data_IF_985899366526
#
_entry.id   IF_985899366526
#
_cell.length_a   1.000
_cell.length_b   1.000
_cell.length_c   1.000
_cell.angle_alpha   90.00
_cell.angle_beta   90.00
_cell.angle_gamma   90.00
#
_symmetry.space_group_name_H-M   'P 1'
#
loop_
_entity.id
_entity.type
_entity.pdbx_description
1 polymer ?
#
# COMPACT_ATOMS: atom_id res chain seq x y z
N UNK A 1 1.20 0.10 2.47
CA UNK A 1 0.20 1.27 2.48
C UNK A 1 0.38 2.70 2.31
N UNK A 2 -0.74 3.51 2.72
CA UNK A 2 -1.34 4.63 2.28
C UNK A 2 -0.89 5.78 2.92
N UNK A 3 -0.58 7.33 2.84
CA UNK A 3 -0.18 8.34 3.60
C UNK A 3 0.40 8.91 2.74
N UNK A 4 -0.07 10.84 2.97
CA UNK A 4 1.07 12.03 2.94
C UNK A 4 2.87 11.44 2.98
N UNK A 5 3.32 11.88 2.22
CA UNK A 5 4.75 11.66 2.13
C UNK A 5 5.33 12.40 3.82
N UNK A 6 5.08 13.30 4.36
CA UNK A 6 5.08 13.95 5.74
C UNK A 6 4.75 12.82 6.35
N UNK A 7 3.75 12.03 6.56
CA UNK A 7 3.29 11.18 7.74
C UNK A 7 3.77 10.37 7.74
N UNK A 8 4.31 9.83 6.35
CA UNK A 8 5.34 8.45 6.25
C UNK A 8 6.62 8.28 6.93
N UNK A 9 6.97 10.14 6.41
CA UNK A 9 8.61 10.03 7.22
C UNK A 9 8.29 10.41 8.73
N UNK A 10 7.58 11.08 9.32
CA UNK A 10 7.27 11.02 10.70
C UNK A 10 7.04 9.51 11.28
N UNK A 11 6.14 8.59 10.75
CA UNK A 11 6.54 7.13 11.47
C UNK A 11 7.26 6.25 11.11
N UNK A 12 8.50 6.90 9.85
CA UNK A 12 9.52 6.15 9.71
C UNK A 12 10.46 6.48 11.11
N UNK A 13 10.83 8.16 11.37
CA UNK A 13 11.12 8.32 12.13
C UNK A 13 11.50 7.87 13.51
N UNK A 14 9.43 7.87 13.67
CA UNK A 14 9.24 7.08 15.32
C UNK A 14 9.69 5.50 14.99
N UNK A 15 9.95 4.57 14.06
CA UNK A 15 10.86 3.55 14.13
C UNK A 15 11.46 3.27 13.91
N UNK A 16 12.74 4.29 13.41
CA UNK A 16 14.29 4.28 13.31
C UNK A 16 14.82 3.73 14.55
N UNK A 17 14.00 4.60 16.01
CA UNK A 17 15.06 4.67 16.74
C UNK A 17 14.87 3.42 17.39
N UNK A 18 13.49 2.26 17.18
CA UNK A 18 13.45 0.82 17.81
C UNK A 18 14.30 -0.10 17.25
N UNK A 19 14.73 -0.08 15.85
CA UNK A 19 14.83 -1.41 15.06
C UNK A 19 16.03 -0.68 13.54
N UNK A 20 16.34 0.66 13.53
CA UNK A 20 17.44 0.56 12.97
C UNK A 20 16.92 0.13 11.17
N UNK A 21 16.09 0.54 10.93
CA UNK A 21 15.84 0.15 9.29
C UNK A 21 14.51 1.36 8.66
N UNK A 22 15.16 1.88 7.92
CA UNK A 22 14.37 3.14 7.05
C UNK A 22 13.87 2.66 6.01
N UNK A 23 12.70 1.32 6.54
CA UNK A 23 12.26 0.94 4.74
C UNK A 23 10.23 1.33 5.42
N UNK A 24 9.74 1.69 4.50
CA UNK A 24 8.46 2.93 4.63
C UNK A 24 7.81 1.17 5.06
N UNK A 25 7.65 -0.25 4.27
CA UNK A 25 7.33 -1.44 4.24
C UNK A 25 7.23 -1.41 6.10
N UNK A 26 8.72 -1.66 6.57
CA UNK A 26 8.64 -1.98 8.13
C UNK A 26 8.15 -0.80 8.73
N UNK A 27 8.15 0.28 8.49
CA UNK A 27 7.39 1.22 9.59
C UNK A 27 5.88 1.02 9.66
N UNK A 28 5.18 0.87 8.37
CA UNK A 28 4.29 0.77 7.93
C UNK A 28 3.26 -0.52 9.23
N UNK A 29 3.76 -1.77 9.19
CA UNK A 29 3.98 -2.84 9.49
C UNK A 29 3.63 -2.70 10.92
N UNK A 30 5.00 -2.16 11.20
CA UNK A 30 4.91 -1.76 12.73
C UNK A 30 3.79 -1.11 13.20
N UNK A 31 3.81 -0.13 12.56
CA UNK A 31 2.18 0.79 12.83
C UNK A 31 1.33 -0.21 12.49
N UNK A 32 1.19 -0.53 12.14
CA UNK A 32 -0.78 -1.47 12.05
C UNK A 32 -0.35 -2.34 13.27
N UNK A 33 0.51 -3.02 13.75
CA UNK A 33 0.39 -3.82 14.91
C UNK A 33 0.30 -3.03 16.30
N UNK A 34 0.94 -1.96 16.17
CA UNK A 34 0.73 -0.90 17.78
C UNK A 34 -0.83 -0.53 16.90
N UNK A 35 -1.00 -0.31 16.31
CA UNK A 35 -2.64 0.76 16.32
C UNK A 35 -3.59 -0.13 16.71
N UNK A 36 -3.19 -1.56 16.04
CA UNK A 36 -4.59 -2.55 16.59
C UNK A 36 -4.15 -3.38 17.97
N UNK A 37 -2.84 -2.96 18.72
CA UNK A 37 -2.57 -3.62 20.18
C UNK A 37 -2.91 -2.41 21.00
N UNK A 38 -2.85 -1.20 20.94
CA UNK A 38 -3.40 0.26 20.87
C UNK A 38 -4.90 0.60 21.33
N UNK A 39 -5.95 -0.14 20.31
CA UNK A 39 -6.94 0.09 20.00
C UNK A 39 -7.51 -1.01 19.73
N UNK A 40 -7.88 -1.84 20.70
CA UNK A 40 -8.28 -3.10 21.26
C UNK A 40 -9.29 -2.83 21.99
N UNK A 41 -10.35 -3.22 22.09
CA UNK A 41 -11.62 -2.77 22.74
C UNK A 41 -11.20 -3.95 24.17
N UNK A 42 -11.56 -2.73 25.29
CA UNK A 42 -11.55 -3.37 26.46
C UNK A 42 -12.59 -2.99 27.03
N UNK A 43 -13.00 -3.89 28.17
CA UNK A 43 -14.43 -3.81 29.04
C UNK A 43 -14.77 -2.08 28.62
N UNK A 44 -13.95 -1.52 29.78
CA UNK A 44 -14.35 0.38 30.11
C UNK A 44 -14.58 0.95 28.89
N UNK A 45 -14.09 0.30 27.91
CA UNK A 45 -14.19 1.31 26.69
C UNK A 45 -15.03 1.84 26.43
N UNK A 46 -15.81 3.07 25.85
CA UNK A 46 -17.23 3.83 26.14
C UNK A 46 -17.44 3.71 24.20
N UNK A 47 -15.98 3.41 23.39
CA UNK A 47 -16.15 3.47 22.04
C UNK A 47 -15.83 2.24 21.36
N UNK A 48 -15.90 1.67 20.51
CA UNK A 48 -15.60 0.60 19.44
C UNK A 48 -14.45 0.26 19.27
N UNK A 49 -13.54 -0.22 19.52
CA UNK A 49 -12.16 -0.94 19.47
C UNK A 49 -12.19 -2.28 18.20
N UNK A 50 -10.77 -2.65 18.22
CA UNK A 50 -10.86 -4.03 17.53
C UNK A 50 -10.79 -5.27 18.51
N UNK A 51 -11.86 -6.59 18.31
CA UNK A 51 -11.61 -7.65 18.88
C UNK A 51 -10.16 -7.87 19.33
N UNK A 52 -10.05 -8.60 20.39
CA UNK A 52 -9.09 -9.51 20.94
C UNK A 52 -8.83 -10.52 19.52
N UNK A 53 -9.30 -11.29 18.86
CA UNK A 53 -9.13 -12.16 17.71
C UNK A 53 -8.67 -11.43 17.05
N UNK A 54 -9.11 -9.87 16.12
CA UNK A 54 -8.42 -8.97 15.06
C UNK A 54 -7.14 -8.70 15.58
N UNK A 55 -7.07 -8.52 17.00
CA UNK A 55 -5.67 -8.12 17.45
C UNK A 55 -4.92 -9.08 17.15
N UNK A 56 -5.24 -10.55 17.77
CA UNK A 56 -4.16 -11.26 17.32
C UNK A 56 -3.92 -11.90 15.97
N UNK A 57 -4.49 -11.57 15.15
CA UNK A 57 -4.71 -12.06 13.50
C UNK A 57 -3.63 -11.23 13.23
N UNK A 58 -3.92 -9.78 13.37
CA UNK A 58 -2.68 -9.11 13.01
C UNK A 58 -0.80 -9.18 13.30
N UNK A 59 -1.06 -9.53 14.25
CA UNK A 59 0.11 -9.83 15.23
C UNK A 59 0.61 -11.12 14.66
N UNK A 60 0.06 -12.49 14.22
CA UNK A 60 0.35 -13.14 13.97
C UNK A 60 1.30 -13.25 12.41
N UNK A 61 -0.34 -12.26 11.84
CA UNK A 61 0.41 -11.71 10.26
C UNK A 61 1.40 -10.94 9.98
N UNK A 62 2.17 -10.97 11.10
CA UNK A 62 3.55 -9.89 11.64
C UNK A 62 2.88 -8.57 10.86
N UNK A 63 1.79 -8.03 11.15
CA UNK A 63 1.20 -6.52 10.29
C UNK A 63 1.15 -6.43 9.29
N UNK A 64 1.42 -7.43 8.60
CA UNK A 64 1.19 -7.02 7.22
C UNK A 64 -0.55 -7.33 6.42
N UNK A 65 -0.45 -6.46 6.01
CA UNK A 65 -1.91 -6.24 5.03
C UNK A 65 -2.08 -7.31 3.92
N UNK A 66 -3.27 -7.50 4.11
CA UNK A 66 -3.25 -8.91 3.02
C UNK A 66 -3.22 -8.40 1.62
N UNK A 67 -2.93 -8.97 0.66
CA UNK A 67 -2.75 -8.42 -0.46
C UNK A 67 -4.37 -8.16 -1.34
N UNK A 68 -5.42 -9.17 -1.04
CA UNK A 68 -6.55 -8.36 -1.21
C UNK A 68 -7.34 -7.37 -0.50
N UNK A 69 -6.67 -7.81 0.37
CA UNK A 69 -7.45 -6.05 1.81
C UNK A 69 -6.97 -5.12 0.89
N UNK A 70 -5.29 -4.54 0.19
CA UNK A 70 -4.52 -3.56 -0.26
C UNK A 70 -5.37 -3.58 -1.19
N UNK A 71 -5.55 -4.30 -2.09
CA UNK A 71 -6.27 -3.57 -3.77
C UNK A 71 -7.69 -3.57 -3.15
N UNK A 72 -8.70 -3.61 -2.56
CA UNK A 72 -9.51 -3.15 -2.18
C UNK A 72 -9.35 -1.52 -2.13
N UNK A 73 -8.40 -1.30 -1.30
CA UNK A 73 -7.97 0.29 -0.57
C UNK A 73 -7.34 1.22 -1.66
N UNK A 74 -7.19 0.64 -2.71
CA UNK A 74 -6.19 1.10 -4.00
C UNK A 74 -6.76 0.67 -5.02
N UNK A 75 -8.16 0.83 -5.32
CA UNK A 75 -9.25 0.84 -6.48
C UNK A 75 -8.15 1.47 -7.72
N UNK A 76 -7.48 2.86 -8.22
CA UNK A 76 -6.90 3.12 -8.88
C UNK A 76 -5.72 2.17 -9.80
N UNK A 77 -5.49 0.99 -9.30
CA UNK A 77 -5.07 0.22 -9.91
C UNK A 77 -5.77 -0.83 -11.01
N UNK A 78 -6.90 -0.84 -10.38
CA UNK A 78 -8.00 -1.16 -11.39
C UNK A 78 -8.44 -0.17 -12.69
N UNK A 79 -8.99 1.04 -12.44
CA UNK A 79 -9.12 2.11 -12.91
C UNK A 79 -7.89 2.83 -13.51
N UNK A 80 -7.25 3.01 -13.09
CA UNK A 80 -6.16 4.17 -14.19
C UNK A 80 -4.89 2.83 -14.20
N UNK A 81 -4.31 2.06 -13.92
CA UNK A 81 -3.61 1.23 -13.98
C UNK A 81 -3.93 0.38 -15.52
N UNK A 82 -5.16 0.17 -16.21
CA UNK A 82 -5.67 -0.03 -17.31
C UNK A 82 -5.71 -1.74 -17.11
N UNK A 83 -4.57 -2.59 -16.77
CA UNK A 83 -4.61 -3.95 -17.18
C UNK A 83 -3.56 -3.78 -15.25
N UNK A 84 -3.77 -4.87 -14.78
CA UNK A 84 -3.30 -5.28 -13.59
C UNK A 84 -3.20 -7.13 -13.49
N UNK A 85 -1.70 -7.50 -13.42
CA UNK A 85 -1.56 -8.89 -12.93
C UNK A 85 -0.09 -9.02 -13.40
N UNK A 86 0.34 -10.36 -13.41
CA UNK A 86 1.68 -10.94 -13.75
C UNK A 86 2.46 -9.78 -15.05
N UNK A 87 3.84 -9.82 -14.33
CA UNK A 87 4.29 -9.13 -15.67
C UNK A 87 4.55 -9.64 -16.97
N UNK A 88 4.48 -10.91 -17.31
CA UNK A 88 3.96 -11.52 -18.99
C UNK A 88 2.73 -10.98 -19.28
N UNK A 89 1.33 -11.14 -18.21
CA UNK A 89 0.25 -10.95 -18.95
C UNK A 89 0.36 -9.14 -19.13
N UNK A 90 1.13 -8.95 -18.36
CA UNK A 90 0.59 -7.18 -18.78
C UNK A 90 1.76 -6.43 -20.42
N UNK A 91 2.92 -7.62 -20.18
CA UNK A 91 4.09 -7.23 -21.34
C UNK A 91 3.15 -7.84 -22.55
N UNK A 92 2.71 -9.00 -22.42
CA UNK A 92 1.61 -9.63 -23.61
C UNK A 92 0.84 -8.34 -24.14
N UNK A 93 -0.62 -8.34 -23.11
CA UNK A 93 -1.17 -7.40 -23.71
C UNK A 93 -0.97 -6.00 -23.83
N UNK A 94 0.52 -5.31 -23.82
CA UNK A 94 0.89 -4.55 -24.25
C UNK A 94 1.58 -4.49 -25.79
N UNK A 95 2.34 -5.58 -25.89
CA UNK A 95 2.95 -5.74 -27.62
C UNK A 95 1.41 -5.94 -28.63
N UNK A 96 0.62 -6.75 -28.08
CA UNK A 96 -0.65 -6.69 -28.19
C UNK A 96 -1.47 -5.46 -28.55
N UNK A 97 -1.13 -4.23 -27.99
CA UNK A 97 -2.11 -2.73 -28.13
C UNK A 97 -0.71 -1.77 -28.78
N UNK A 98 0.61 -2.50 -29.00
CA UNK A 98 1.89 -1.65 -29.13
C UNK A 98 1.80 -0.23 -29.93
N UNK A 99 0.59 0.16 -30.68
CA UNK A 99 0.05 1.38 -31.32
C UNK A 99 -0.43 2.31 -30.31
N UNK A 100 -0.57 2.16 -29.94
CA UNK A 100 -1.25 2.91 -28.22
C UNK A 100 -0.16 3.76 -27.37
N UNK A 101 1.01 3.43 -28.08
CA UNK A 101 2.33 3.85 -27.19
C UNK A 101 3.26 4.21 -27.95
N UNK A 102 4.02 5.11 -27.25
CA UNK A 102 5.27 5.80 -27.99
C UNK A 102 6.25 4.85 -28.11
N UNK A 103 6.69 5.39 -29.47
CA UNK A 103 8.38 4.64 -29.71
C UNK A 103 9.20 4.19 -28.76
N UNK A 104 9.31 5.27 -28.12
CA UNK A 104 10.36 5.00 -26.60
C UNK A 104 9.86 3.79 -25.65
N UNK A 105 8.70 3.71 -26.00
CA UNK A 105 8.53 2.50 -24.72
C UNK A 105 8.62 1.11 -25.12
N UNK A 106 9.63 0.37 -24.59
CA UNK A 106 9.33 -0.89 -24.96
C UNK A 106 9.12 -2.06 -23.94
N UNK A 107 8.74 -1.84 -23.12
CA UNK A 107 8.21 -2.71 -21.92
C UNK A 107 6.36 -2.12 -21.41
N UNK A 108 5.83 -2.96 -21.08
CA UNK A 108 4.51 -2.88 -20.40
C UNK A 108 4.48 -2.60 -18.98
N UNK A 109 4.88 -3.71 -18.94
CA UNK A 109 4.66 -3.88 -17.16
C UNK A 109 5.29 -2.82 -16.32
N UNK A 110 4.71 -1.99 -15.22
CA UNK A 110 5.15 -1.62 -14.19
C UNK A 110 4.80 -1.68 -13.09
N UNK A 111 5.77 -2.33 -12.23
CA UNK A 111 5.39 -2.73 -10.73
C UNK A 111 4.58 -1.55 -9.87
N UNK A 112 3.72 -2.09 -9.06
CA UNK A 112 2.89 -1.65 -8.21
C UNK A 112 3.87 -1.07 -7.11
N UNK A 113 3.72 0.23 -6.43
CA UNK A 113 4.30 0.65 -5.35
C UNK A 113 3.77 1.02 -4.63
N UNK A 114 3.96 1.12 -3.37
CA UNK A 114 3.50 1.52 -1.35
C UNK A 114 2.30 0.32 -0.82
N UNK A 115 3.25 -1.21 -1.37
CA UNK A 115 2.14 -2.45 -0.85
C UNK A 115 3.51 -3.14 -1.26
N UNK A 116 3.19 -4.75 -0.87
CA UNK A 116 3.43 -6.08 -1.12
C UNK A 116 2.48 -6.63 -2.09
N UNK A 117 3.26 -6.11 -3.55
CA UNK A 117 2.34 -7.02 -4.39
C UNK A 117 2.52 -8.10 -5.18
N UNK A 118 3.86 -8.62 -4.70
CA UNK A 118 4.48 -10.18 -4.84
C UNK A 118 4.21 -10.02 -6.84
N UNK A 119 4.74 -9.18 -7.03
CA UNK A 119 4.90 -9.31 -8.87
C UNK A 119 3.94 -8.69 -9.34
N UNK A 120 2.82 -8.94 -8.62
CA UNK A 120 1.76 -7.85 -9.48
C UNK A 120 1.87 -6.19 -10.32
N UNK A 121 1.94 -6.38 -11.56
CA UNK A 121 2.24 -4.87 -12.28
C UNK A 121 1.07 -4.50 -12.26
N UNK A 122 1.07 -2.89 -13.46
CA UNK A 122 0.05 -2.25 -13.94
C UNK A 122 0.37 -2.20 -15.76
N UNK A 123 -0.24 -1.99 -16.36
CA UNK A 123 0.10 -0.90 -17.83
C UNK A 123 0.49 0.65 -17.62
N UNK A 124 -0.41 0.82 -17.24
CA UNK A 124 0.15 2.03 -16.37
C UNK A 124 0.90 2.55 -15.12
N UNK A 125 2.31 3.47 -15.22
CA UNK A 125 2.01 3.24 -13.72
C UNK A 125 1.21 4.87 -13.04
N UNK A 126 0.64 4.34 -11.83
CA UNK A 126 0.17 5.49 -11.52
C UNK A 126 0.68 6.49 -11.10
N UNK A 127 0.30 7.94 -11.41
CA UNK A 127 1.05 8.80 -10.66
C UNK A 127 0.42 9.45 -9.38
N UNK A 128 0.81 9.44 -8.12
CA UNK A 128 0.52 10.00 -7.60
C UNK A 128 0.79 11.33 -7.39
N UNK A 129 -0.05 12.58 -7.14
CA UNK A 129 -0.64 12.87 -5.74
C UNK A 129 -2.62 13.27 -6.09
N UNK A 130 -3.19 13.05 -4.82
CA UNK A 130 -4.29 13.62 -4.81
C UNK A 130 -5.01 13.85 -3.73
N UNK A 131 -4.15 13.57 -2.45
CA UNK A 131 -4.62 14.36 -1.37
C UNK A 131 -3.29 15.49 -1.36
N UNK A 132 -3.84 16.99 -1.39
CA UNK A 132 -3.48 18.02 -0.64
C UNK A 132 -3.82 18.18 0.67
N UNK A 133 -2.79 18.81 1.49
CA UNK A 133 -3.17 18.58 2.87
C UNK A 133 -3.85 20.76 2.62
N UNK A 134 -5.13 20.37 3.00
CA UNK A 134 -5.73 21.75 2.48
C UNK A 134 -4.51 23.37 3.21
N UNK A 135 -4.68 24.33 2.64
CA UNK A 135 -3.75 25.38 3.23
C UNK A 135 -4.47 25.74 4.38
N UNK A 136 -3.61 25.94 5.39
CA UNK A 136 -4.36 26.53 6.12
C UNK A 136 -4.44 28.27 5.95
N UNK A 137 -5.92 28.54 5.79
CA UNK A 137 -6.56 29.96 5.85
C UNK A 137 -5.68 30.96 6.68
#
# INVERSE_FOLDING_TARGET
MGGSQVAREGLMHLFEHLDNKADWNEAARLYRQQLFVRGEQLAEDTKPGFSPDAVQAVLDAGGTLPKGQALRCRVRYFSDGVILGSRSFVDEAFARHRHYFSAKRTTGARPMRHGQWDGLCTLRRLRMSVIQIPHPA
#
